data_IF_655509823801
#
_entry.id   IF_655509823801
#
_cell.length_a   1.000
_cell.length_b   1.000
_cell.length_c   1.000
_cell.angle_alpha   90.00
_cell.angle_beta   90.00
_cell.angle_gamma   90.00
#
_symmetry.space_group_name_H-M   'P 1'
#
loop_
_entity.id
_entity.type
_entity.pdbx_description
1 polymer ?
#
# COMPACT_ATOMS: atom_id res chain seq x y z
N UNK A 1 -1.37 18.20 -13.30
CA UNK A 1 0.66 17.33 -13.49
C UNK A 1 0.60 16.34 -12.36
N UNK A 2 0.43 15.10 -13.29
CA UNK A 2 0.43 13.70 -12.87
C UNK A 2 1.12 13.22 -11.94
N UNK A 3 0.96 12.49 -11.13
CA UNK A 3 2.08 11.70 -10.06
C UNK A 3 3.15 11.14 -11.19
N UNK A 4 4.43 11.32 -9.90
CA UNK A 4 5.81 11.43 -10.57
C UNK A 4 6.66 10.43 -9.71
N UNK A 5 7.15 9.06 -10.31
CA UNK A 5 7.81 8.23 -9.12
C UNK A 5 8.77 8.52 -8.84
N UNK A 6 9.63 8.57 -7.35
CA UNK A 6 10.47 8.89 -6.61
C UNK A 6 12.00 7.75 -6.69
N UNK A 7 10.73 6.65 -5.96
CA UNK A 7 12.27 5.68 -6.02
C UNK A 7 11.43 4.52 -7.43
N UNK A 8 12.60 3.65 -7.53
CA UNK A 8 12.88 2.39 -8.17
C UNK A 8 12.78 1.04 -7.48
N UNK A 9 11.35 0.32 -7.64
CA UNK A 9 11.42 -1.10 -7.34
C UNK A 9 11.11 -1.85 -7.74
N UNK A 10 11.67 -1.86 -9.34
CA UNK A 10 10.87 -2.60 -10.42
C UNK A 10 12.23 -4.11 -10.22
N UNK A 11 11.62 -4.81 -10.36
CA UNK A 11 12.28 -6.10 -10.14
C UNK A 11 12.99 -6.90 -8.77
N UNK A 12 12.22 -6.21 -7.67
CA UNK A 12 12.57 -6.39 -6.21
C UNK A 12 11.82 -7.71 -5.74
N UNK A 13 12.68 -8.39 -4.89
CA UNK A 13 11.85 -9.28 -4.29
C UNK A 13 13.10 -9.94 -2.85
N UNK A 14 12.86 -9.89 -1.77
CA UNK A 14 10.93 -8.97 -1.18
C UNK A 14 11.64 -7.52 -1.62
N UNK A 15 10.13 -6.87 -1.83
CA UNK A 15 9.91 -5.80 -1.62
C UNK A 15 9.67 -5.05 -0.17
N UNK A 16 10.67 -4.18 0.17
CA UNK A 16 10.73 -3.81 1.29
C UNK A 16 10.15 -2.32 1.71
N UNK A 17 9.45 -1.91 2.41
CA UNK A 17 8.70 -1.07 2.26
C UNK A 17 8.79 -0.36 3.93
N UNK A 18 8.72 0.98 4.09
CA UNK A 18 8.92 1.76 5.31
C UNK A 18 9.96 1.21 5.99
N UNK A 19 11.54 1.36 5.48
CA UNK A 19 12.30 0.76 6.62
C UNK A 19 12.49 -0.30 7.13
N UNK A 20 12.09 -1.56 6.66
CA UNK A 20 11.91 -2.60 6.84
C UNK A 20 10.84 -2.93 7.59
N UNK A 21 10.08 -2.25 7.95
CA UNK A 21 8.82 -2.60 8.93
C UNK A 21 7.68 -3.31 7.83
N UNK A 22 7.64 -3.41 6.51
CA UNK A 22 6.95 -3.85 6.15
C UNK A 22 7.74 -4.85 4.48
N UNK A 23 7.59 -6.34 4.32
CA UNK A 23 8.21 -6.99 3.45
C UNK A 23 7.12 -7.64 2.72
N UNK A 24 7.16 -7.58 1.02
CA UNK A 24 6.35 -8.08 0.45
C UNK A 24 6.91 -9.27 -0.17
N UNK A 25 6.90 -10.65 -0.03
CA UNK A 25 7.54 -11.22 -0.73
C UNK A 25 6.76 -12.08 -1.96
N UNK A 26 7.18 -11.97 -3.50
CA UNK A 26 6.13 -12.74 -4.58
C UNK A 26 6.63 -14.00 -4.42
N UNK A 27 5.42 -14.56 -4.51
CA UNK A 27 6.08 -16.47 -4.51
C UNK A 27 4.97 -16.51 -5.93
N UNK A 28 5.55 -17.53 -6.56
CA UNK A 28 4.63 -18.51 -6.91
C UNK A 28 3.25 -18.77 -7.01
N UNK A 29 2.12 -18.35 -8.09
CA UNK A 29 1.10 -18.30 -7.58
C UNK A 29 0.37 -19.98 -7.80
N UNK A 30 -0.75 -20.31 -7.05
CA UNK A 30 -1.05 -21.88 -7.07
C UNK A 30 -1.81 -21.46 -8.26
N UNK A 31 -2.29 -23.02 -8.55
CA UNK A 31 -3.15 -23.18 -9.57
C UNK A 31 -4.47 -22.14 -9.77
N UNK A 32 -4.65 -21.48 -11.14
CA UNK A 32 -5.91 -20.53 -10.84
C UNK A 32 -6.36 -19.57 -9.97
N UNK A 33 -4.66 -18.91 -9.70
CA UNK A 33 -4.58 -18.05 -8.81
C UNK A 33 -4.27 -16.42 -9.90
N UNK A 34 -4.26 -15.55 -9.65
CA UNK A 34 -2.97 -14.15 -10.33
C UNK A 34 -1.94 -13.97 -9.62
N UNK A 35 -2.00 -13.58 -8.52
CA UNK A 35 -1.32 -14.15 -7.75
C UNK A 35 -0.42 -14.87 -6.28
N UNK A 36 0.68 -14.80 -5.64
CA UNK A 36 0.63 -14.96 -4.21
C UNK A 36 1.69 -13.84 -3.34
N UNK A 37 1.06 -13.78 -2.59
CA UNK A 37 1.97 -12.96 -1.36
C UNK A 37 2.21 -13.71 -0.51
N UNK A 38 3.27 -12.98 0.03
CA UNK A 38 3.57 -13.43 1.75
C UNK A 38 3.98 -11.85 2.29
N UNK A 39 3.33 -11.25 3.48
CA UNK A 39 3.52 -10.15 4.05
C UNK A 39 3.94 -10.26 5.68
N UNK A 40 5.04 -10.07 5.84
CA UNK A 40 5.74 -9.69 6.73
C UNK A 40 5.51 -8.06 7.33
N UNK A 41 5.18 -8.29 8.44
CA UNK A 41 4.83 -6.88 9.39
C UNK A 41 5.77 -7.21 10.62
N UNK A 42 6.92 -6.34 10.57
CA UNK A 42 7.71 -6.00 11.80
C UNK A 42 7.21 -5.23 12.56
N UNK A 43 7.45 -5.83 14.23
CA UNK A 43 6.36 -4.68 15.39
C UNK A 43 6.71 -3.30 14.93
N UNK A 44 5.10 -2.93 14.97
CA UNK A 44 5.54 -1.46 14.46
C UNK A 44 5.19 -0.30 15.96
N UNK A 45 6.03 0.64 15.63
CA UNK A 45 6.22 1.77 16.75
C UNK A 45 4.83 1.88 17.35
N UNK A 46 4.63 1.51 18.77
CA UNK A 46 3.71 1.84 19.67
C UNK A 46 3.43 3.33 19.82
N UNK A 47 1.64 3.39 19.31
CA UNK A 47 1.40 4.73 18.92
C UNK A 47 1.56 5.87 17.59
N UNK A 48 2.35 4.56 16.95
CA UNK A 48 2.10 5.45 15.48
C UNK A 48 0.85 5.05 14.95
N UNK A 49 -0.04 6.74 14.48
CA UNK A 49 -1.24 6.90 13.98
C UNK A 49 -1.56 6.87 12.48
N UNK A 50 0.15 6.65 12.26
CA UNK A 50 0.19 6.93 10.61
C UNK A 50 -0.10 5.76 10.18
N UNK A 51 -1.20 5.69 8.83
CA UNK A 51 -1.96 5.51 8.11
C UNK A 51 -1.21 4.45 7.29
N UNK A 52 0.40 4.68 7.08
CA UNK A 52 1.58 4.34 6.41
C UNK A 52 1.23 2.34 6.25
N UNK A 53 1.79 2.28 7.65
CA UNK A 53 1.54 0.79 8.13
C UNK A 53 0.46 0.06 8.43
N UNK A 54 -0.66 0.95 7.77
CA UNK A 54 -1.81 0.34 8.02
C UNK A 54 -2.13 -0.41 6.56
N UNK A 55 -2.73 -1.49 6.99
CA UNK A 55 -3.31 -2.15 5.51
C UNK A 55 -4.28 -1.73 4.95
N UNK A 56 -4.57 -1.54 3.25
CA UNK A 56 -5.46 -1.29 2.68
C UNK A 56 -6.43 -0.48 3.37
N UNK A 57 -7.05 0.42 3.04
CA UNK A 57 -8.59 0.92 3.25
C UNK A 57 -9.38 -0.28 2.96
N UNK A 58 -10.83 -0.14 3.14
CA UNK A 58 -11.69 -0.39 2.89
C UNK A 58 -12.10 -0.61 1.31
N UNK A 59 -11.86 -1.69 0.90
CA UNK A 59 -12.28 -2.08 -0.79
C UNK A 59 -12.78 -3.30 -1.50
N UNK A 60 -13.38 -3.13 -2.62
CA UNK A 60 -13.46 -4.50 -3.13
C UNK A 60 -12.77 -4.93 -4.80
N UNK A 61 -12.61 -6.46 -4.44
CA UNK A 61 -12.71 -6.60 -5.91
C UNK A 61 -14.04 -7.45 -6.20
N UNK A 62 -14.15 -6.80 -7.80
CA UNK A 62 -15.26 -6.92 -8.61
C UNK A 62 -15.58 -8.08 -8.98
N UNK A 63 -14.25 -9.18 -9.58
CA UNK A 63 -14.00 -10.03 -10.40
C UNK A 63 -13.44 -11.16 -9.25
N UNK A 64 -12.51 -10.74 -8.47
CA UNK A 64 -11.34 -11.80 -7.65
C UNK A 64 -12.34 -12.27 -5.99
N UNK A 65 -11.92 -13.45 -5.74
CA UNK A 65 -12.28 -13.91 -4.74
C UNK A 65 -10.95 -14.21 -3.64
N UNK A 66 -10.63 -13.19 -2.97
CA UNK A 66 -9.24 -12.79 -2.27
C UNK A 66 -9.18 -14.27 -1.01
N UNK A 67 -8.22 -14.45 -0.62
CA UNK A 67 -8.25 -15.16 0.54
C UNK A 67 -6.71 -15.06 1.24
N UNK A 68 -6.90 -15.38 2.47
CA UNK A 68 -5.76 -14.88 3.32
C UNK A 68 -5.54 -15.95 4.40
N UNK A 69 -4.64 -16.18 4.99
CA UNK A 69 -3.70 -16.75 5.60
C UNK A 69 -2.95 -16.53 6.63
N UNK A 70 -2.99 -16.90 7.92
CA UNK A 70 -1.82 -16.44 8.81
C UNK A 70 -1.00 -17.15 8.86
N UNK A 71 0.50 -16.88 8.70
CA UNK A 71 1.62 -18.01 9.41
C UNK A 71 2.16 -17.80 10.31
N UNK A 72 2.36 -16.86 10.96
CA UNK A 72 2.57 -16.04 12.70
C UNK A 72 2.06 -14.85 13.05
N UNK A 73 1.47 -14.91 14.42
CA UNK A 73 1.01 -13.67 15.11
C UNK A 73 -0.83 -13.41 14.75
N UNK A 74 -1.36 -12.63 14.37
CA UNK A 74 -2.89 -12.26 13.95
C UNK A 74 -3.31 -11.29 13.51
N UNK A 75 -3.94 -11.49 12.39
CA UNK A 75 -4.56 -10.57 11.42
C UNK A 75 -5.61 -10.53 11.57
N UNK A 76 -6.59 -9.10 11.13
CA UNK A 76 -8.19 -9.07 11.46
C UNK A 76 -8.29 -8.81 10.07
N UNK A 77 -9.38 -9.81 9.53
CA UNK A 77 -10.26 -9.74 8.26
C UNK A 77 -11.25 -9.34 8.45
N UNK A 78 -11.41 -8.15 8.37
CA UNK A 78 -13.26 -7.53 7.99
C UNK A 78 -13.73 -7.89 6.40
N UNK A 79 -14.75 -8.16 6.97
CA UNK A 79 -15.63 -8.73 5.32
C UNK A 79 -17.51 -7.50 5.96
N UNK A 80 -17.82 -7.01 4.49
CA UNK A 80 -19.05 -6.35 4.72
C UNK A 80 -19.04 -5.86 6.71
N UNK A 81 -18.35 -4.94 7.07
CA UNK A 81 -18.27 -4.28 8.25
C UNK A 81 -18.20 -5.38 9.58
N UNK A 82 -17.91 -6.56 9.53
CA UNK A 82 -17.37 -7.97 10.13
C UNK A 82 -15.81 -8.03 10.43
N UNK A 83 -15.30 -7.87 11.80
CA UNK A 83 -13.95 -7.92 11.88
C UNK A 83 -14.05 -9.79 12.30
N UNK A 84 -13.08 -10.32 11.61
CA UNK A 84 -12.73 -11.80 12.29
C UNK A 84 -11.38 -11.98 12.54
N UNK A 85 -10.32 -12.40 13.87
CA UNK A 85 -9.22 -12.43 13.73
C UNK A 85 -9.10 -13.66 13.61
N UNK A 86 -7.78 -13.79 12.54
CA UNK A 86 -7.16 -14.97 11.95
C UNK A 86 -5.77 -14.98 12.77
N UNK A 87 -5.48 -16.69 12.79
CA UNK A 87 -4.40 -16.94 13.19
C UNK A 87 -4.07 -18.66 13.05
N UNK A 88 -2.81 -18.48 13.07
CA UNK A 88 -2.68 -19.98 11.91
C UNK A 88 -2.99 -20.88 11.93
N UNK A 89 -3.62 -21.34 13.65
CA UNK A 89 -4.87 -22.51 13.56
C UNK A 89 -6.33 -22.35 12.68
N UNK A 90 -6.38 -21.05 12.26
CA UNK A 90 -7.95 -20.51 12.30
C UNK A 90 -8.19 -21.04 10.57
N UNK A 91 -6.97 -21.88 9.58
CA UNK A 91 -6.92 -22.05 8.42
C UNK A 91 -6.80 -20.70 7.34
N UNK A 92 -8.01 -20.75 6.20
CA UNK A 92 -7.94 -19.99 5.24
C UNK A 92 -9.57 -18.85 5.44
N UNK A 93 -8.75 -17.65 5.85
CA UNK A 93 -10.03 -16.48 5.47
C UNK A 93 -10.73 -16.59 3.53
N UNK A 94 -11.30 -16.65 3.21
CA UNK A 94 -12.19 -16.57 2.11
C UNK A 94 -13.10 -15.38 1.85
N UNK A 95 -13.03 -13.74 1.37
CA UNK A 95 -13.29 -12.96 0.54
C UNK A 95 -14.33 -13.15 -0.74
N UNK A 96 -15.64 -13.69 -1.06
CA UNK A 96 -15.83 -13.64 -2.08
C UNK A 96 -15.82 -12.07 -2.79
N UNK A 97 -15.60 -12.26 -4.28
CA UNK A 97 -15.61 -10.83 -5.08
C UNK A 97 -16.76 -10.81 -4.91
N UNK A 98 -17.11 -9.13 -4.77
CA UNK A 98 -17.97 -8.27 -4.57
C UNK A 98 -18.02 -7.64 -3.28
N UNK A 99 -17.74 -8.59 -2.31
CA UNK A 99 -17.61 -8.17 -0.83
C UNK A 99 -17.00 -6.42 -0.69
N UNK A 100 -16.64 -6.26 0.41
CA UNK A 100 -15.97 -4.82 0.62
C UNK A 100 -15.56 -5.46 2.02
N UNK A 101 -13.68 -5.46 1.64
CA UNK A 101 -13.00 -5.94 2.78
C UNK A 101 -12.14 -5.16 2.90
N UNK A 102 -10.78 -5.46 3.95
CA UNK A 102 -9.75 -5.38 4.63
C UNK A 102 -8.84 -6.01 5.36
N UNK A 103 -7.55 -6.09 5.56
CA UNK A 103 -7.15 -6.39 6.77
C UNK A 103 -6.29 -5.65 7.28
N UNK A 104 -6.25 -5.76 8.50
CA UNK A 104 -5.90 -5.07 9.78
C UNK A 104 -5.11 -5.50 10.76
N UNK A 105 -4.07 -4.93 10.81
CA UNK A 105 -2.66 -5.56 11.16
C UNK A 105 -2.84 -5.19 13.02
N UNK A 106 -3.18 -4.01 12.95
CA UNK A 106 -3.00 -3.59 14.71
C UNK A 106 -4.35 -3.69 15.13
N UNK A 107 -5.03 -4.80 15.28
CA UNK A 107 -6.03 -5.28 16.18
C UNK A 107 -6.67 -5.04 16.97
N UNK A 108 -7.63 -4.61 17.73
CA UNK A 108 -7.92 -3.98 18.68
C UNK A 108 -8.34 -5.09 19.70
N UNK A 109 -7.66 -5.13 20.63
CA UNK A 109 -8.17 -6.53 21.89
C UNK A 109 -9.31 -6.78 22.09
N UNK A 110 -10.65 -5.27 21.92
CA UNK A 110 -12.01 -6.23 22.13
C UNK A 110 -12.31 -6.53 21.21
N UNK A 111 -11.80 -6.41 19.78
CA UNK A 111 -12.15 -7.67 19.09
C UNK A 111 -11.53 -9.26 18.66
N UNK A 112 -10.58 -9.44 19.94
CA UNK A 112 -9.81 -10.63 20.17
C UNK A 112 -10.78 -11.44 21.29
N UNK A 113 -11.58 -11.92 20.49
CA UNK A 113 -12.21 -12.82 21.55
C UNK A 113 -12.04 -13.83 22.24
N UNK A 114 -10.83 -14.21 21.35
CA UNK A 114 -10.47 -16.03 22.29
C UNK A 114 -9.31 -15.25 23.39
N UNK A 115 -8.76 -14.19 23.69
CA UNK A 115 -8.17 -14.09 24.83
C UNK A 115 -6.53 -14.66 24.64
N UNK A 116 -6.40 -15.64 24.29
CA UNK A 116 -5.31 -16.70 24.01
C UNK A 116 -4.17 -15.60 23.42
N UNK A 117 -3.46 -15.62 24.57
CA UNK A 117 -1.74 -14.96 24.31
C UNK A 117 -1.57 -16.79 23.45
N UNK A 118 -1.69 -16.88 22.44
CA UNK A 118 -1.13 -18.11 21.98
C UNK A 118 0.97 -17.70 22.48
N UNK A 119 0.83 -18.08 23.69
CA UNK A 119 2.70 -17.54 24.61
C UNK A 119 3.66 -17.95 23.57
N UNK A 120 3.73 -18.29 22.67
CA UNK A 120 5.16 -18.76 21.63
C UNK A 120 5.69 -16.98 21.38
N UNK A 121 6.39 -16.11 22.25
CA UNK A 121 7.28 -15.67 22.35
C UNK A 121 7.04 -14.12 20.86
N UNK A 122 5.55 -13.65 21.42
CA UNK A 122 4.92 -12.75 20.41
C UNK A 122 5.96 -11.69 20.44
N UNK A 123 6.92 -11.42 19.19
CA UNK A 123 7.86 -10.69 19.02
C UNK A 123 7.72 -9.07 18.35
N UNK A 124 6.08 -9.30 18.30
CA UNK A 124 4.98 -8.68 17.66
C UNK A 124 5.59 -8.44 16.06
N UNK A 125 5.64 -9.78 15.55
CA UNK A 125 5.71 -9.64 14.06
C UNK A 125 4.90 -10.74 13.55
N UNK A 126 4.25 -10.43 12.46
CA UNK A 126 3.19 -10.56 11.95
C UNK A 126 3.61 -11.07 10.44
N UNK A 127 2.92 -12.48 9.95
CA UNK A 127 3.41 -13.25 9.18
C UNK A 127 1.98 -13.55 8.58
N UNK A 128 1.29 -13.20 6.80
CA UNK A 128 0.59 -13.85 6.24
C UNK A 128 0.30 -14.01 4.80
N UNK A 129 -0.26 -14.29 4.00
CA UNK A 129 -0.19 -14.94 2.76
C UNK A 129 -1.54 -14.18 2.46
N UNK A 130 -1.18 -13.64 1.12
CA UNK A 130 -2.87 -13.42 0.22
C UNK A 130 -2.39 -13.87 -1.34
N UNK A 131 -3.30 -14.76 -1.83
CA UNK A 131 -4.07 -15.05 -3.16
C UNK A 131 -5.40 -14.32 -3.41
N UNK A 132 -5.34 -13.69 -4.45
CA UNK A 132 -7.11 -14.14 -5.43
C UNK A 132 -7.03 -15.05 -6.27
N UNK A 133 -7.94 -15.23 -6.70
CA UNK A 133 -8.38 -16.11 -7.30
C UNK A 133 -8.00 -15.45 -9.09
N UNK A 134 -7.65 -15.85 -10.44
CA UNK A 134 -7.12 -15.52 -11.47
C UNK A 134 -9.06 -15.26 -12.70
N UNK A 135 -9.16 -14.19 -12.98
CA UNK A 135 -10.53 -13.67 -13.06
C UNK A 135 -10.81 -13.93 -14.76
N UNK A 136 -9.32 -13.86 -15.60
CA UNK A 136 -9.02 -13.51 -16.99
C UNK A 136 -9.28 -12.20 -16.91
N UNK A 137 -9.30 -11.18 -16.58
CA UNK A 137 -9.51 -9.77 -16.81
C UNK A 137 -7.93 -9.25 -17.64
N UNK A 138 -7.67 -7.98 -17.65
CA UNK A 138 -6.46 -7.31 -17.85
C UNK A 138 -5.91 -6.13 -16.81
N UNK A 139 -7.70 -5.99 -15.87
CA UNK A 139 -7.50 -5.42 -14.74
C UNK A 139 -7.83 -5.77 -14.28
N UNK A 140 -6.77 -6.97 -13.01
CA UNK A 140 -6.88 -7.63 -11.95
C UNK A 140 -6.19 -7.10 -11.00
N UNK A 141 -6.25 -7.69 -9.43
CA UNK A 141 -5.36 -7.57 -8.68
C UNK A 141 -4.53 -8.40 -8.70
N UNK A 142 -2.98 -8.44 -9.09
CA UNK A 142 -1.87 -8.94 -9.89
C UNK A 142 -0.68 -8.67 -9.29
N UNK A 143 0.35 -8.91 -9.81
CA UNK A 143 1.95 -8.43 -9.25
C UNK A 143 2.30 -7.13 -9.70
N UNK A 144 1.52 -6.49 -10.96
CA UNK A 144 1.86 -5.26 -11.53
C UNK A 144 1.30 -4.51 -10.92
N UNK A 145 -0.13 -4.61 -10.22
CA UNK A 145 -0.80 -3.97 -9.74
C UNK A 145 -0.35 -3.19 -8.42
N UNK A 146 0.41 -4.47 -7.53
CA UNK A 146 0.83 -4.84 -6.06
C UNK A 146 2.25 -3.59 -6.15
N UNK A 147 3.11 -4.46 -7.29
CA UNK A 147 4.18 -3.28 -7.15
C UNK A 147 3.61 -2.02 -7.55
N UNK A 148 3.18 -1.56 -8.13
CA UNK A 148 2.44 -0.36 -8.48
C UNK A 148 2.30 0.16 -7.29
N UNK A 149 0.98 -0.44 -6.36
CA UNK A 149 0.40 0.16 -5.34
C UNK A 149 1.42 0.66 -4.43
N UNK A 150 2.04 -0.40 -3.36
CA UNK A 150 3.14 -0.22 -2.76
C UNK A 150 4.02 1.01 -3.21
N UNK A 151 4.88 0.82 -4.20
CA UNK A 151 5.73 1.78 -4.89
C UNK A 151 5.12 3.36 -4.78
N UNK A 152 4.06 3.51 -5.23
CA UNK A 152 3.09 4.74 -5.11
C UNK A 152 2.78 5.29 -3.63
N UNK A 153 2.50 4.24 -2.80
CA UNK A 153 2.29 4.64 -1.43
C UNK A 153 3.57 4.22 -0.49
N UNK A 154 4.86 4.09 -0.73
CA UNK A 154 5.89 4.63 -0.07
C UNK A 154 6.20 6.08 -0.62
N UNK A 155 6.34 6.46 -2.14
CA UNK A 155 6.68 7.95 -2.38
C UNK A 155 5.55 8.67 -1.79
N UNK A 156 4.23 8.23 -1.63
CA UNK A 156 3.74 9.37 -1.18
C UNK A 156 3.99 9.36 0.41
N UNK A 157 3.75 8.36 1.03
CA UNK A 157 4.06 8.51 3.01
C UNK A 157 5.58 9.11 3.10
N UNK A 158 6.13 8.39 2.39
CA UNK A 158 7.74 9.09 2.75
C UNK A 158 8.38 10.01 2.36
N UNK A 159 8.42 10.07 0.75
CA UNK A 159 8.67 11.58 0.62
C UNK A 159 7.95 12.15 -0.51
N UNK A 160 6.74 12.50 0.28
CA UNK A 160 6.09 13.51 0.27
C UNK A 160 4.96 13.55 -1.20
N UNK A 161 5.20 13.08 -2.01
CA UNK A 161 4.51 13.11 -3.27
C UNK A 161 3.23 12.86 -2.66
N UNK A 162 1.99 13.72 -3.16
CA UNK A 162 0.70 13.83 -2.90
C UNK A 162 0.22 13.22 -4.13
N UNK A 163 -0.12 11.52 -3.61
CA UNK A 163 -1.04 10.69 -4.68
C UNK A 163 -2.42 12.06 -4.74
N UNK A 164 -2.50 12.27 -5.73
CA UNK A 164 -4.41 12.94 -5.63
C UNK A 164 -5.10 11.95 -6.31
N UNK A 165 -6.52 12.15 -6.10
CA UNK A 165 -7.64 11.55 -6.24
C UNK A 165 -7.86 11.29 -7.76
N UNK A 166 -7.32 11.39 -8.61
CA UNK A 166 -7.53 11.12 -10.03
C UNK A 166 -6.30 9.74 -10.05
N UNK A 167 -5.16 10.07 -9.71
CA UNK A 167 -4.03 9.32 -9.69
C UNK A 167 -4.55 7.70 -8.47
N UNK A 168 -5.06 8.35 -7.63
CA UNK A 168 -5.37 7.07 -6.55
C UNK A 168 -6.75 6.23 -7.36
N UNK A 169 -7.84 6.68 -8.10
CA UNK A 169 -8.47 6.33 -8.87
C UNK A 169 -8.08 5.34 -9.84
N UNK A 170 -7.01 6.07 -10.84
CA UNK A 170 -6.39 5.37 -11.91
C UNK A 170 -5.86 3.79 -11.67
N UNK A 171 -4.52 4.17 -10.37
CA UNK A 171 -4.20 2.94 -9.86
C UNK A 171 -4.73 1.75 -9.35
N UNK A 172 -6.07 2.29 -8.87
CA UNK A 172 -6.88 1.32 -8.18
C UNK A 172 -7.89 0.50 -8.86
N UNK A 173 -8.17 1.36 -10.13
CA UNK A 173 -8.81 0.78 -11.59
C UNK A 173 -7.33 -0.46 -11.96
N UNK A 174 -6.78 0.00 -12.14
CA UNK A 174 -5.98 -1.02 -12.58
C UNK A 174 -5.73 -2.05 -12.22
N UNK A 175 -5.89 -2.32 -10.58
CA UNK A 175 -6.34 -3.74 -10.06
C UNK A 175 -7.60 -4.18 -9.86
N UNK A 176 -8.80 -3.51 -10.53
CA UNK A 176 -9.69 -4.54 -9.88
C UNK A 176 -10.19 -3.79 -8.24
N UNK A 177 -9.42 -2.69 -7.75
CA UNK A 177 -9.32 -2.58 -6.44
C UNK A 177 -9.97 -1.48 -6.13
N UNK A 178 -11.84 -1.55 -6.36
CA UNK A 178 -12.37 -0.53 -5.71
C UNK A 178 -12.57 0.34 -4.48
N UNK A 179 -12.88 1.51 -4.27
CA UNK A 179 -13.19 2.06 -2.88
C UNK A 179 -14.65 1.71 -2.81
N UNK A 180 -15.29 1.80 -1.99
CA UNK A 180 -16.71 1.68 -1.53
C UNK A 180 -17.10 2.88 -1.44
N UNK A 181 -18.37 3.45 -2.12
CA UNK A 181 -19.04 4.97 -2.15
C UNK A 181 -20.53 4.91 -1.82
N UNK A 182 -20.79 6.16 -1.32
CA UNK A 182 -20.45 6.24 0.02
C UNK A 182 -19.55 5.34 0.78
N UNK A 183 -18.74 6.03 1.77
CA UNK A 183 -17.96 5.19 2.57
C UNK A 183 -19.00 3.95 3.61
N UNK A 184 -19.86 4.77 4.21
CA UNK A 184 -21.35 4.29 5.07
C UNK A 184 -22.37 4.83 4.26
N UNK A 185 -23.47 3.46 4.77
CA UNK A 185 -24.89 4.27 5.01
C UNK A 185 -25.55 4.40 5.80
N UNK A 186 -27.25 4.87 6.15
CA UNK A 186 -27.76 4.90 7.20
C UNK A 186 -27.75 3.24 8.15
N UNK A 187 -27.70 2.90 9.18
CA UNK A 187 -27.94 1.97 9.86
C UNK A 187 -29.04 1.48 9.48
N UNK A 188 -30.06 2.18 9.02
CA UNK A 188 -31.55 1.51 8.45
C UNK A 188 -31.58 0.94 6.75
N UNK A 189 -30.79 1.11 6.37
CA UNK A 189 -30.36 0.35 4.49
C UNK A 189 -29.83 -1.28 4.96
N UNK A 190 -30.45 -2.13 4.81
CA UNK A 190 -29.93 -3.64 5.11
C UNK A 190 -28.83 -3.65 4.87
N UNK A 191 -27.70 -4.24 5.27
CA UNK A 191 -26.09 -4.89 4.70
C UNK A 191 -26.04 -5.37 3.31
N UNK A 192 -26.99 -5.84 2.87
CA UNK A 192 -26.92 -6.18 1.50
C UNK A 192 -27.17 -5.35 0.22
N UNK A 193 -28.33 -4.53 0.50
CA UNK A 193 -28.32 -3.37 -0.34
C UNK A 193 -27.14 -1.93 0.63
N UNK A 194 -26.86 -2.19 1.53
CA UNK A 194 -25.90 -1.29 1.74
C UNK A 194 -24.29 -1.68 0.89
N UNK A 195 -23.89 -2.61 0.65
CA UNK A 195 -22.81 -3.57 0.26
C UNK A 195 -23.00 -3.38 -1.58
N UNK A 196 -24.73 -3.37 -2.34
CA UNK A 196 -24.76 -3.58 -3.12
C UNK A 196 -24.63 -1.65 -4.21
N UNK A 197 -25.24 -1.28 -3.04
CA UNK A 197 -25.31 0.32 -3.55
C UNK A 197 -23.37 0.75 -3.48
N UNK A 198 -22.91 0.64 -2.48
CA UNK A 198 -21.48 1.33 -2.29
C UNK A 198 -20.69 0.85 -3.26
N UNK A 199 -20.93 -0.69 -3.48
CA UNK A 199 -19.87 -1.14 -4.30
C UNK A 199 -20.49 -1.06 -5.98
N UNK A 200 -21.44 -0.70 -6.49
CA UNK A 200 -21.94 -0.24 -7.41
C UNK A 200 -21.15 1.33 -7.85
N UNK A 201 -21.49 2.20 -6.88
CA UNK A 201 -21.30 3.76 -6.83
C UNK A 201 -19.96 3.43 -7.05
N UNK A 202 -18.79 3.20 -6.48
CA UNK A 202 -17.86 2.99 -5.88
C UNK A 202 -16.86 2.80 -6.88
N UNK A 203 -17.21 1.46 -7.99
CA UNK A 203 -16.94 1.06 -9.12
C UNK A 203 -16.83 2.12 -10.36
N UNK A 204 -18.27 2.31 -9.89
CA UNK A 204 -17.90 4.07 -11.21
C UNK A 204 -17.77 4.91 -11.27
N UNK A 205 -17.24 5.65 -9.50
CA UNK A 205 -16.32 6.53 -9.17
C UNK A 205 -15.30 6.83 -9.84
N UNK A 206 -14.41 5.73 -9.45
CA UNK A 206 -13.05 5.23 -10.08
C UNK A 206 -13.09 5.23 -10.92
N UNK A 207 -13.87 4.02 -12.09
CA UNK A 207 -13.43 3.79 -13.53
C UNK A 207 -13.63 5.35 -14.42
N UNK A 208 -14.66 6.10 -14.25
CA UNK A 208 -15.12 7.41 -14.40
C UNK A 208 -13.62 8.37 -14.32
N UNK A 209 -13.34 8.83 -13.02
CA UNK A 209 -12.38 9.58 -12.70
C UNK A 209 -11.21 8.74 -13.05
N UNK A 210 -10.96 8.30 -12.52
CA UNK A 210 -9.30 6.98 -12.90
C UNK A 210 -9.03 6.63 -14.51
N UNK A 211 -10.04 5.95 -14.95
CA UNK A 211 -9.90 5.69 -16.23
C UNK A 211 -10.49 6.48 -17.37
N UNK A 212 -11.53 7.55 -17.57
CA UNK A 212 -11.98 7.71 -18.57
C UNK A 212 -11.17 9.60 -18.28
N UNK A 213 -11.10 10.25 -17.17
CA UNK A 213 -11.06 11.44 -16.80
C UNK A 213 -9.34 11.23 -16.45
N UNK A 214 -8.91 10.57 -15.80
CA UNK A 214 -7.45 10.36 -15.63
C UNK A 214 -6.93 9.97 -16.62
N UNK A 215 -7.03 8.98 -17.72
CA UNK A 215 -6.50 8.75 -19.29
C UNK A 215 -6.31 9.78 -19.71
N UNK A 216 -7.70 10.63 -20.39
CA UNK A 216 -7.92 11.78 -20.90
C UNK A 216 -6.17 12.72 -20.00
N UNK A 217 -6.02 12.85 -18.98
CA UNK A 217 -5.44 13.92 -18.67
C UNK A 217 -4.22 13.41 -18.30
N UNK A 218 -4.10 12.11 -19.04
CA UNK A 218 -2.46 11.55 -18.94
C UNK A 218 -1.93 10.77 -17.60
N UNK A 219 -3.11 10.49 -16.66
CA UNK A 219 -2.59 9.54 -15.58
C UNK A 219 -2.83 8.45 -16.37
N UNK A 220 -1.75 7.37 -15.38
CA UNK A 220 -1.67 5.69 -16.03
C UNK A 220 -1.53 4.83 -14.19
N UNK A 221 -2.57 3.92 -14.23
CA UNK A 221 -2.22 2.98 -13.46
C UNK A 221 -1.41 2.55 -13.27
N UNK A 222 0.28 2.16 -13.95
CA UNK A 222 0.88 1.33 -14.32
C UNK A 222 2.21 2.70 -14.29
N UNK A 223 3.68 2.29 -13.70
CA UNK A 223 4.78 2.51 -13.80
C UNK A 223 6.16 1.97 -13.95
N UNK A 224 6.84 2.27 -14.93
CA UNK A 224 7.70 1.60 -15.31
C UNK A 224 8.72 1.42 -14.31
N UNK A 225 8.90 2.42 -13.33
CA UNK A 225 10.17 2.57 -12.08
C UNK A 225 9.64 1.42 -11.17
N UNK A 226 7.76 1.32 -11.13
CA UNK A 226 8.34 0.29 -9.66
C UNK A 226 7.72 -1.34 -10.45
N UNK A 227 7.65 -1.41 -11.75
CA UNK A 227 6.96 -2.98 -12.60
C UNK A 227 8.19 -3.74 -12.92
N UNK A 228 7.95 -4.56 -12.80
CA UNK A 228 9.41 -6.16 -13.15
C UNK A 228 8.75 -6.23 -14.52
N UNK A 229 7.46 -6.60 -14.93
CA UNK A 229 7.10 -6.75 -16.07
C UNK A 229 6.37 -5.69 -16.94
N UNK A 230 7.15 -4.84 -17.39
CA UNK A 230 6.35 -4.11 -18.02
C UNK A 230 5.78 -3.49 -19.10
N UNK A 231 6.38 -4.87 -19.99
CA UNK A 231 5.53 -5.49 -21.14
C UNK A 231 4.82 -5.54 -21.27
N UNK A 232 3.93 -6.68 -19.99
CA UNK A 232 2.59 -6.65 -19.84
C UNK A 232 1.58 -5.43 -18.98
N UNK A 233 2.33 -4.89 -18.11
CA UNK A 233 1.88 -3.86 -17.65
C UNK A 233 1.63 -2.91 -19.22
N UNK A 234 2.23 -2.80 -20.21
CA UNK A 234 1.75 -1.42 -21.25
C UNK A 234 0.57 -3.03 -21.98
N UNK A 235 0.76 -3.56 -22.15
CA UNK A 235 -0.25 -4.65 -22.80
C UNK A 235 -1.85 -4.10 -22.05
N UNK A 236 -1.58 -4.53 -20.79
CA UNK A 236 -3.19 -3.85 -20.11
C UNK A 236 -3.18 -2.24 -20.47
N UNK A 237 -2.35 -2.07 -20.17
CA UNK A 237 -3.02 -0.22 -20.52
C UNK A 237 -3.24 0.03 -22.20
N UNK A 238 -3.14 -0.75 -22.70
CA UNK A 238 -3.40 -0.93 -24.69
C UNK A 238 -4.79 -1.44 -24.60
N UNK A 239 -5.17 -2.33 -23.48
CA UNK A 239 -6.73 -2.80 -23.82
C UNK A 239 -7.96 -2.05 -23.85
N UNK A 240 -7.22 -0.26 -23.00
CA UNK A 240 -8.28 0.44 -22.64
C UNK A 240 -7.92 1.62 -23.97
N UNK A 241 -8.92 2.24 -24.16
CA UNK A 241 -8.61 3.43 -25.40
C UNK A 241 -7.62 4.58 -24.35
N UNK A 242 -8.52 4.92 -23.33
CA UNK A 242 -7.97 5.87 -22.82
C UNK A 242 -6.53 6.02 -21.99
N UNK A 243 -6.22 4.56 -21.63
CA UNK A 243 -4.56 4.21 -20.98
C UNK A 243 -3.87 4.40 -22.47
N UNK A 244 -4.44 3.45 -23.47
CA UNK A 244 -3.47 3.40 -24.38
C UNK A 244 -3.09 4.69 -25.31
N UNK A 245 -3.81 5.70 -25.16
CA UNK A 245 -2.70 7.05 -25.66
C UNK A 245 -1.81 7.80 -25.31
N UNK A 246 -1.99 7.22 -23.61
CA UNK A 246 -1.02 7.71 -22.80
C UNK A 246 0.48 6.64 -23.05
N UNK A 247 0.61 4.89 -23.59
CA UNK A 247 1.55 4.56 -23.53
C UNK A 247 2.45 4.84 -24.27
N UNK A 248 2.29 5.61 -25.41
CA UNK A 248 3.44 6.38 -26.06
C UNK A 248 3.95 7.42 -25.64
N UNK A 249 2.90 8.38 -24.71
CA UNK A 249 3.52 9.25 -24.00
C UNK A 249 4.28 8.69 -22.79
N UNK A 250 4.07 7.52 -21.94
CA UNK A 250 4.50 7.14 -21.17
C UNK A 250 6.23 6.69 -21.70
N UNK A 251 6.38 6.26 -22.73
CA UNK A 251 7.58 5.85 -23.18
C UNK A 251 8.73 7.22 -23.21
N UNK A 252 7.60 8.31 -23.63
CA UNK A 252 8.45 9.30 -23.49
C UNK A 252 8.68 10.31 -22.22
N UNK A 253 8.00 9.74 -20.94
CA UNK A 253 7.84 10.33 -19.83
C UNK A 253 8.53 9.41 -18.96
N UNK A 254 8.99 7.93 -19.55
CA UNK A 254 9.72 7.14 -18.66
C UNK A 254 10.84 7.72 -17.96
N UNK A 255 11.44 7.50 -17.05
CA UNK A 255 12.00 7.99 -16.61
C UNK A 255 13.59 7.58 -16.87
N UNK A 256 14.69 8.71 -17.38
CA UNK A 256 15.78 8.13 -18.19
C UNK A 256 16.77 7.00 -17.35
N UNK A 257 17.64 6.19 -18.22
CA UNK A 257 18.66 5.51 -17.22
C UNK A 257 19.38 6.55 -16.49
N UNK A 258 19.56 7.84 -17.44
CA UNK A 258 20.26 8.95 -15.79
C UNK A 258 19.44 8.96 -14.47
N UNK A 259 18.62 9.30 -14.81
CA UNK A 259 17.45 9.84 -14.11
C UNK A 259 17.46 8.31 -13.15
N UNK A 260 17.06 7.39 -13.65
CA UNK A 260 16.65 6.31 -12.77
C UNK A 260 18.06 5.52 -12.37
N UNK A 261 19.03 5.97 -11.99
CA UNK A 261 20.56 6.32 -11.60
C UNK A 261 20.66 6.78 -10.38
N UNK A 262 19.60 7.88 -10.56
CA UNK A 262 19.53 8.88 -9.45
C UNK A 262 18.09 8.81 -8.62
N UNK A 263 17.61 7.61 -8.58
CA UNK A 263 16.18 7.73 -8.09
C UNK A 263 16.75 6.71 -7.06
N UNK A 264 15.73 6.90 -5.52
CA UNK A 264 15.69 6.58 -4.26
C UNK A 264 15.72 5.37 -4.58
N UNK A 265 17.07 4.50 -4.39
CA UNK A 265 16.61 2.62 -4.19
C UNK A 265 15.38 2.89 -3.59
N UNK A 266 14.79 1.66 -3.55
CA UNK A 266 13.91 1.46 -2.21
C UNK A 266 14.55 0.28 -1.07
N UNK A 267 15.16 1.41 -0.17
CA UNK A 267 15.59 1.57 1.24
C UNK A 267 16.52 2.28 1.68
N UNK A 268 16.23 2.35 2.89
CA UNK A 268 16.98 3.47 4.02
C UNK A 268 18.33 4.33 3.17
N UNK A 269 19.41 2.50 2.76
CA UNK A 269 20.62 2.66 2.25
C UNK A 269 20.51 3.89 0.95
N UNK A 270 19.75 3.37 0.23
CA UNK A 270 18.97 4.04 -1.54
C UNK A 270 19.14 5.51 -0.78
N UNK A 271 18.39 5.91 0.47
CA UNK A 271 17.71 7.40 0.56
C UNK A 271 18.85 8.01 1.15
N UNK A 272 19.92 7.54 1.58
CA UNK A 272 20.89 8.32 2.65
C UNK A 272 21.98 8.29 1.83
N UNK A 273 22.05 7.14 0.81
CA UNK A 273 23.38 7.53 -0.46
C UNK A 273 22.79 8.79 -0.64
N UNK A 274 21.60 9.26 -1.55
CA UNK A 274 21.25 10.11 -2.03
C UNK A 274 20.72 11.59 -0.72
N UNK A 275 21.68 11.37 0.12
CA UNK A 275 21.31 12.77 1.54
C UNK A 275 19.47 12.98 1.28
N UNK A 276 18.79 12.15 1.13
CA UNK A 276 17.42 11.95 1.55
C UNK A 276 16.73 11.78 2.50
N UNK A 277 18.05 11.36 3.50
CA UNK A 277 17.28 10.21 4.72
C UNK A 277 16.56 11.06 5.90
N UNK A 278 16.47 12.98 5.50
CA UNK A 278 16.37 13.33 6.20
C UNK A 278 14.79 14.27 6.30
N UNK A 279 13.87 13.59 5.04
CA UNK A 279 12.56 13.40 4.73
C UNK A 279 11.55 12.74 6.20
N UNK A 280 11.44 14.18 6.80
CA UNK A 280 10.80 13.86 8.27
C UNK A 280 9.16 13.41 7.45
N UNK A 281 8.93 11.99 8.23
CA UNK A 281 7.54 11.90 7.86
C UNK A 281 6.96 12.71 8.21
N UNK A 282 5.46 13.11 7.34
CA UNK A 282 4.91 13.91 7.35
C UNK A 282 4.06 14.05 8.57
N UNK A 283 4.08 14.36 10.03
CA UNK A 283 3.53 14.71 11.20
C UNK A 283 3.13 16.45 10.87
N UNK A 284 1.60 16.69 10.98
CA UNK A 284 1.11 18.02 11.31
C UNK A 284 1.58 17.96 12.67
N UNK A 285 2.00 19.46 13.02
CA UNK A 285 2.16 20.44 13.97
C UNK A 285 3.21 20.23 14.88
N UNK A 286 4.61 20.67 15.15
CA UNK A 286 4.80 21.06 15.82
C UNK A 286 5.46 20.71 16.84
N UNK A 287 6.52 20.27 17.87
CA UNK A 287 7.35 20.82 18.25
C UNK A 287 8.48 21.55 18.60
N UNK A 288 7.94 22.38 19.67
CA UNK A 288 9.06 23.67 20.07
C UNK A 288 10.40 23.02 20.40
N UNK A 289 11.39 24.06 20.12
CA UNK A 289 12.39 24.03 21.10
C UNK A 289 13.09 23.44 21.84
N UNK A 290 13.62 22.50 22.41
CA UNK A 290 14.12 22.34 23.43
C UNK A 290 15.77 21.98 22.77
N UNK A 291 16.42 22.91 22.39
CA UNK A 291 18.09 23.14 22.59
C UNK A 291 17.96 24.07 23.55
N UNK A 292 18.32 23.78 24.75
CA UNK A 292 19.22 24.26 25.72
C UNK A 292 19.27 23.33 27.20
N UNK A 293 20.18 22.68 26.98
CA UNK A 293 20.92 22.09 28.42
C UNK A 293 22.11 21.56 27.83
N UNK A 294 23.06 22.00 27.60
CA UNK A 294 24.54 21.51 27.77
C UNK A 294 25.61 22.08 27.42
N UNK A 295 25.56 23.45 28.43
CA UNK A 295 26.85 24.30 28.65
C UNK A 295 26.61 24.76 29.91
N UNK A 296 26.98 23.63 30.67
CA UNK A 296 27.47 24.02 32.59
C UNK A 296 28.48 23.00 32.93
N UNK A 297 29.52 22.33 31.96
CA UNK A 297 30.29 22.08 32.77
C UNK A 297 32.05 21.82 32.04
N UNK A 298 31.93 23.21 32.50
CA UNK A 298 33.68 22.80 32.01
C UNK A 298 34.10 24.33 32.83
N UNK A 299 34.49 24.32 34.36
CA UNK A 299 34.89 25.97 34.75
C UNK A 299 36.06 26.36 34.50
N UNK A 300 36.03 27.90 34.62
CA UNK A 300 36.66 29.24 34.23
C UNK A 300 37.14 29.69 36.13
N UNK A 301 38.02 29.25 36.55
CA UNK A 301 39.03 29.55 37.12
C UNK A 301 40.53 29.13 37.00
N UNK A 302 41.20 29.99 36.12
CA UNK A 302 41.77 31.03 37.39
C UNK A 302 42.53 32.13 36.51
N UNK A 303 42.68 33.13 36.65
CA UNK A 303 43.26 34.65 35.83
C UNK A 303 44.62 34.54 36.55
N UNK A 304 45.62 35.09 35.34
CA UNK A 304 46.53 36.00 35.59
C UNK A 304 47.94 35.65 35.68
N UNK A 305 48.75 35.87 34.60
CA UNK A 305 50.00 36.99 34.55
C UNK A 305 50.10 37.21 33.27
N UNK A 306 49.88 38.32 33.37
CA UNK A 306 50.65 39.46 31.83
C UNK A 306 50.12 39.11 30.41
#
# INVERSE_FOLDING_TARGET
>A
MGFVPITLSAGQNPLTQFDGKIETHFLEPPAGTAFQIMQIYKPLPKGDKSGAYRGPPPHFHLHQTERFKVVKGRVGIEVNDKVTVLRPKDGVAICPAGNIHRFIIDVDPEHDQDGSDDEEEDDGEIVFMVNATDSGKDFVLDRIFLENWYGVRVDSFKYGTKIDFIQQCATFDGGDHYLPFPATLPEWVPMSWSVAIRTFLGFWVTVIIGRYIGGLLGYQPFYREYTTDWELAVAKMQGTWFYRRNVQTAYRAATSWKKLREMVPYSDEGAANMGLADAKVGHGTAVNKAANNDKAANGEEDKKKL
#
